data_IF_167690825242
#
_entry.id   IF_167690825242
#
_cell.length_a   1.000
_cell.length_b   1.000
_cell.length_c   1.000
_cell.angle_alpha   90.00
_cell.angle_beta   90.00
_cell.angle_gamma   90.00
#
_symmetry.space_group_name_H-M   'P 1'
#
loop_
_entity.id
_entity.type
_entity.pdbx_description
1 polymer ?
#
# COMPACT_ATOMS: atom_id res chain seq x y z
N UNK A 1 16.40 63.48 47.74
CA UNK A 1 16.26 64.62 47.01
C UNK A 1 16.41 65.13 45.41
N UNK A 2 15.24 64.87 44.91
CA UNK A 2 15.06 65.63 44.28
C UNK A 2 15.86 64.99 42.90
N UNK A 3 14.98 64.49 41.94
CA UNK A 3 14.64 64.49 40.23
C UNK A 3 13.48 64.95 40.15
N UNK A 4 13.59 65.91 39.18
CA UNK A 4 12.56 66.88 38.54
C UNK A 4 11.47 66.61 37.38
N UNK A 5 10.46 67.63 37.26
CA UNK A 5 9.18 67.43 36.76
C UNK A 5 9.36 67.43 35.39
N UNK A 6 8.61 66.89 34.52
CA UNK A 6 7.89 67.76 33.55
C UNK A 6 6.31 67.16 33.08
N UNK A 7 5.48 67.29 33.59
CA UNK A 7 3.96 66.83 32.96
C UNK A 7 3.09 67.94 32.36
N UNK A 8 2.42 67.75 31.17
CA UNK A 8 1.76 68.40 30.41
C UNK A 8 0.23 67.72 30.25
N UNK A 9 -0.56 67.45 30.85
CA UNK A 9 -2.12 66.91 30.65
C UNK A 9 -2.74 66.45 28.92
N UNK A 10 -2.98 65.27 29.31
CA UNK A 10 -4.71 65.08 30.21
C UNK A 10 -5.87 66.30 29.57
N UNK A 11 -6.57 65.74 29.06
CA UNK A 11 -8.11 66.31 28.82
C UNK A 11 -8.86 64.68 28.17
N UNK A 12 -9.47 64.25 28.61
CA UNK A 12 -11.15 64.20 28.75
C UNK A 12 -11.15 62.91 29.84
N UNK A 13 -12.08 63.27 30.58
CA UNK A 13 -12.25 62.55 32.13
C UNK A 13 -13.40 61.35 31.85
N UNK A 14 -12.62 60.71 32.43
CA UNK A 14 -13.72 59.76 33.54
C UNK A 14 -14.56 58.05 33.40
N UNK A 15 -14.22 57.58 34.32
CA UNK A 15 -14.83 56.14 34.43
C UNK A 15 -14.79 54.83 33.97
N UNK A 16 -13.72 54.29 34.21
CA UNK A 16 -13.94 52.98 34.43
C UNK A 16 -12.39 52.63 35.09
N UNK A 17 -12.33 52.55 36.54
CA UNK A 17 -11.26 51.51 37.25
C UNK A 17 -11.61 50.14 36.82
N UNK A 18 -10.53 49.81 35.70
CA UNK A 18 -9.47 49.01 36.00
C UNK A 18 -7.88 48.73 35.71
N UNK A 19 -7.16 49.03 36.97
CA UNK A 19 -6.05 48.79 36.71
C UNK A 19 -5.73 47.43 36.06
N UNK A 20 -5.31 47.03 35.26
CA UNK A 20 -5.15 45.76 34.50
C UNK A 20 -3.95 45.18 35.28
N UNK A 21 -4.10 44.56 36.46
CA UNK A 21 -3.23 44.15 37.27
C UNK A 21 -2.13 43.48 35.81
N UNK A 22 -0.37 44.03 36.25
CA UNK A 22 0.36 43.12 35.48
C UNK A 22 0.49 42.40 35.70
N UNK A 23 0.08 41.07 35.71
CA UNK A 23 0.08 39.54 35.53
C UNK A 23 1.11 38.54 34.78
N UNK A 24 1.89 39.09 35.27
CA UNK A 24 3.37 37.98 35.30
C UNK A 24 4.16 37.64 33.81
N UNK A 25 5.28 39.04 33.00
CA UNK A 25 6.13 38.57 31.95
C UNK A 25 6.91 37.33 32.04
N UNK A 26 6.51 36.50 33.25
CA UNK A 26 7.40 35.47 33.51
C UNK A 26 6.90 34.15 33.01
N UNK A 27 5.66 34.13 33.20
CA UNK A 27 4.43 32.53 33.48
C UNK A 27 4.28 32.42 31.91
N UNK A 28 4.36 33.48 30.57
CA UNK A 28 3.88 33.27 29.14
C UNK A 28 5.07 32.66 28.70
N UNK A 29 6.43 32.43 28.19
CA UNK A 29 7.59 32.10 27.77
C UNK A 29 7.35 30.46 28.26
N UNK A 30 7.06 29.97 29.62
CA UNK A 30 6.98 28.50 29.93
C UNK A 30 5.65 27.71 29.16
N UNK A 31 4.64 28.63 29.06
CA UNK A 31 3.13 27.71 28.98
C UNK A 31 3.43 27.57 27.07
N UNK A 32 4.39 28.99 26.37
CA UNK A 32 4.61 28.38 24.58
C UNK A 32 5.42 27.39 24.79
N UNK A 33 6.62 27.15 25.49
CA UNK A 33 7.54 26.20 25.53
C UNK A 33 7.18 24.77 26.07
N UNK A 34 6.33 24.98 26.70
CA UNK A 34 4.83 23.82 26.97
C UNK A 34 3.96 23.25 25.73
N UNK A 35 3.66 24.42 25.22
CA UNK A 35 2.57 24.01 24.17
C UNK A 35 3.72 23.43 22.72
N UNK A 36 4.65 24.05 22.73
CA UNK A 36 6.16 23.86 21.71
C UNK A 36 5.82 22.28 21.82
N UNK A 37 6.82 21.71 23.30
CA UNK A 37 6.81 20.44 23.24
C UNK A 37 5.86 19.46 23.17
N UNK A 38 4.61 19.42 23.85
CA UNK A 38 3.38 18.87 23.87
C UNK A 38 3.25 18.40 22.04
N UNK A 39 3.43 20.01 21.25
CA UNK A 39 3.02 19.43 19.91
C UNK A 39 3.92 18.97 19.02
N UNK A 40 5.48 18.78 19.40
CA UNK A 40 6.20 18.11 19.17
C UNK A 40 6.34 16.77 19.45
N UNK A 41 6.04 16.23 20.44
CA UNK A 41 5.79 14.84 21.04
C UNK A 41 4.41 14.29 20.32
N UNK A 42 3.42 14.69 20.44
CA UNK A 42 2.51 14.53 19.43
C UNK A 42 2.45 14.17 17.79
N UNK A 43 3.15 15.12 17.51
CA UNK A 43 3.54 15.02 15.81
C UNK A 43 4.69 13.39 15.78
N UNK A 44 5.67 13.50 16.60
CA UNK A 44 6.44 13.14 16.70
C UNK A 44 5.49 11.43 16.79
N UNK A 45 4.95 11.31 17.76
CA UNK A 45 3.89 9.78 18.17
C UNK A 45 2.89 9.51 17.11
N UNK A 46 2.38 10.59 15.98
CA UNK A 46 1.76 10.45 14.95
C UNK A 46 2.74 10.12 13.98
N UNK A 47 4.10 10.48 13.57
CA UNK A 47 4.71 9.85 12.45
C UNK A 47 5.40 8.48 13.05
N UNK A 48 5.48 7.70 13.96
CA UNK A 48 5.72 6.70 14.52
C UNK A 48 4.65 6.00 13.98
N UNK A 49 3.31 6.29 14.62
CA UNK A 49 2.52 5.55 14.39
C UNK A 49 1.59 5.41 13.03
N UNK A 50 2.01 6.06 12.30
CA UNK A 50 2.08 6.16 10.77
C UNK A 50 3.18 5.09 9.63
N UNK A 51 4.39 5.20 10.48
CA UNK A 51 4.89 4.51 9.76
C UNK A 51 5.17 2.71 10.36
N UNK A 52 4.03 2.79 11.34
CA UNK A 52 4.12 1.12 11.66
C UNK A 52 2.88 0.36 11.01
N UNK A 53 2.01 1.60 10.66
CA UNK A 53 0.17 1.06 10.20
C UNK A 53 0.76 0.76 8.58
N UNK A 54 2.20 1.07 7.88
CA UNK A 54 2.31 0.76 6.55
C UNK A 54 2.08 -0.70 6.30
N UNK A 55 1.06 -0.92 5.38
CA UNK A 55 0.82 -2.89 5.15
C UNK A 55 2.60 -2.88 4.67
N UNK A 56 3.20 -3.83 4.73
CA UNK A 56 4.60 -4.51 4.69
C UNK A 56 4.02 -5.62 4.10
N UNK A 57 4.54 -6.52 3.16
CA UNK A 57 4.75 -7.75 2.57
C UNK A 57 5.39 -8.75 3.58
N UNK A 58 4.85 -9.79 3.45
CA UNK A 58 5.27 -10.92 4.60
C UNK A 58 6.23 -11.44 4.15
N UNK A 59 7.25 -11.92 4.80
CA UNK A 59 8.66 -12.44 4.94
C UNK A 59 9.12 -13.39 4.00
N UNK A 60 10.13 -12.91 2.85
CA UNK A 60 10.12 -13.26 2.13
C UNK A 60 9.27 -13.21 0.64
N UNK A 61 8.25 -12.07 0.39
CA UNK A 61 7.52 -12.16 -0.75
C UNK A 61 8.06 -10.20 -1.28
N UNK A 62 8.19 -10.30 -2.59
CA UNK A 62 8.38 -9.18 -3.26
C UNK A 62 7.26 -8.31 -3.01
N UNK A 63 7.93 -7.18 -2.71
CA UNK A 63 6.84 -5.59 -2.89
C UNK A 63 6.87 -5.11 -4.29
N UNK A 64 5.96 -4.63 -4.87
CA UNK A 64 6.08 -3.80 -6.20
C UNK A 64 5.04 -3.12 -6.80
N UNK A 65 4.90 -1.98 -6.73
CA UNK A 65 3.58 -1.60 -7.28
C UNK A 65 2.18 -1.53 -6.06
N UNK A 66 2.68 -1.75 -4.72
CA UNK A 66 1.54 -1.93 -4.06
C UNK A 66 0.75 -3.41 -3.98
N UNK A 67 1.50 -4.17 -4.56
CA UNK A 67 1.37 -5.47 -4.05
C UNK A 67 2.68 -6.09 -3.72
N UNK A 68 2.43 -7.81 -3.11
CA UNK A 68 3.48 -8.82 -2.80
C UNK A 68 3.38 -9.58 -3.48
N UNK A 69 4.45 -10.39 -4.22
CA UNK A 69 4.39 -11.48 -4.59
C UNK A 69 4.89 -12.64 -4.35
N UNK A 70 5.27 -13.85 -4.76
CA UNK A 70 5.83 -14.96 -4.02
C UNK A 70 6.19 -16.09 -4.96
N UNK A 71 6.78 -16.82 -5.25
CA UNK A 71 6.93 -17.57 -6.05
C UNK A 71 7.57 -18.92 -5.08
N UNK A 72 6.04 -20.02 -5.73
CA UNK A 72 6.50 -21.29 -4.90
C UNK A 72 8.17 -21.81 -5.51
N UNK A 73 8.53 -23.22 -4.95
CA UNK A 73 9.67 -23.78 -5.15
C UNK A 73 8.61 -24.98 -5.31
N UNK A 74 7.46 -25.74 -5.11
CA UNK A 74 7.18 -26.92 -5.18
C UNK A 74 6.27 -26.95 -6.66
N UNK A 75 6.11 -27.64 -7.48
CA UNK A 75 5.03 -27.78 -8.22
C UNK A 75 3.42 -28.80 -7.94
N UNK A 76 2.65 -27.61 -8.38
CA UNK A 76 1.23 -28.81 -8.13
C UNK A 76 0.23 -28.29 -9.31
N UNK A 77 -0.76 -28.90 -9.20
CA UNK A 77 -1.87 -28.55 -9.75
C UNK A 77 -2.32 -27.31 -9.85
N UNK A 78 -3.34 -26.09 -10.98
CA UNK A 78 -3.97 -25.53 -10.61
C UNK A 78 -4.24 -24.73 -9.61
N UNK A 79 -5.35 -25.78 -9.42
CA UNK A 79 -6.67 -25.68 -7.79
C UNK A 79 -5.61 -25.79 -7.01
N UNK A 80 -4.69 -26.48 -6.77
CA UNK A 80 -3.97 -26.24 -5.07
C UNK A 80 -3.33 -25.73 -5.49
N UNK A 81 -2.79 -25.20 -6.29
CA UNK A 81 -1.85 -23.63 -6.56
C UNK A 81 -2.63 -22.44 -5.69
N UNK A 82 -3.66 -22.19 -6.50
CA UNK A 82 -5.07 -21.39 -6.09
C UNK A 82 -5.28 -21.71 -4.55
N UNK A 83 -5.79 -22.92 -4.00
CA UNK A 83 -5.53 -23.19 -2.44
C UNK A 83 -4.78 -22.57 -1.95
N UNK A 84 -3.43 -22.64 -2.34
CA UNK A 84 -1.92 -22.35 -1.46
C UNK A 84 -1.56 -21.15 -1.34
N UNK A 85 -2.22 -20.15 -2.26
CA UNK A 85 -1.96 -19.10 -2.50
C UNK A 85 -3.30 -18.58 -1.23
N UNK A 86 -4.69 -18.83 -1.34
CA UNK A 86 -5.73 -18.51 -0.35
C UNK A 86 -5.31 -18.72 0.95
N UNK A 87 -4.77 -19.57 1.03
CA UNK A 87 -4.47 -19.56 2.91
C UNK A 87 -3.43 -19.03 3.13
N UNK A 88 -2.47 -17.68 2.53
CA UNK A 88 -1.97 -16.79 2.89
C UNK A 88 -2.43 -15.30 2.71
N UNK A 89 -3.85 -15.28 2.49
CA UNK A 89 -4.51 -14.21 2.03
C UNK A 89 -4.73 -13.42 0.93
N UNK A 90 -3.97 -14.63 -0.19
CA UNK A 90 -3.71 -14.40 -1.74
C UNK A 90 -4.11 -15.14 -2.50
N UNK A 91 -3.82 -14.26 -3.66
CA UNK A 91 -4.91 -15.35 -4.53
C UNK A 91 -3.49 -15.25 -6.03
N UNK A 92 -3.86 -16.16 -6.69
CA UNK A 92 -2.42 -16.60 -8.06
C UNK A 92 -2.36 -15.09 -8.78
N UNK A 93 -1.44 -14.80 -9.11
CA UNK A 93 -1.26 -13.79 -10.00
C UNK A 93 -2.21 -13.22 -11.13
N UNK A 94 -2.47 -11.88 -11.04
CA UNK A 94 -3.37 -11.12 -11.98
C UNK A 94 -2.74 -9.90 -12.51
N UNK A 95 -2.42 -10.37 -14.21
CA UNK A 95 -1.33 -9.40 -14.64
C UNK A 95 -2.70 -8.18 -14.88
N UNK A 96 -2.53 -6.94 -14.15
CA UNK A 96 -3.49 -6.14 -14.64
C UNK A 96 -3.04 -4.86 -15.58
N UNK A 97 -1.70 -4.62 -15.70
CA UNK A 97 -1.39 -3.81 -16.44
C UNK A 97 -0.10 -4.25 -17.00
N UNK A 98 0.48 -3.37 -17.81
CA UNK A 98 1.73 -3.76 -19.30
C UNK A 98 3.06 -3.69 -18.31
N UNK A 99 3.32 -3.01 -17.03
CA UNK A 99 4.30 -2.85 -16.35
C UNK A 99 4.47 -4.26 -15.65
N UNK A 100 3.35 -4.91 -15.09
CA UNK A 100 3.50 -6.19 -14.42
C UNK A 100 4.20 -7.27 -15.42
N UNK A 101 3.09 -7.10 -16.85
CA UNK A 101 3.77 -7.82 -17.73
C UNK A 101 4.99 -8.00 -18.13
N UNK A 102 6.09 -6.47 -18.25
CA UNK A 102 7.15 -6.58 -18.71
C UNK A 102 8.28 -6.68 -17.26
N UNK A 103 7.37 -6.48 -15.99
CA UNK A 103 8.41 -7.48 -15.17
C UNK A 103 8.35 -8.87 -15.08
N UNK A 104 7.24 -9.63 -15.00
CA UNK A 104 7.39 -11.10 -15.14
C UNK A 104 8.13 -11.73 -16.42
N UNK A 105 7.67 -11.18 -17.76
CA UNK A 105 8.56 -11.46 -18.72
C UNK A 105 10.24 -11.28 -18.48
N UNK A 106 10.30 -10.63 -17.93
CA UNK A 106 11.98 -10.48 -17.49
C UNK A 106 12.30 -11.42 -16.58
N UNK A 107 11.93 -11.94 -15.80
CA UNK A 107 12.34 -13.03 -14.63
C UNK A 107 11.39 -14.62 -14.98
N UNK A 108 12.99 -15.07 -15.09
CA UNK A 108 13.43 -16.68 -15.22
C UNK A 108 12.90 -17.26 -16.81
N UNK A 109 13.08 -18.46 -16.63
CA UNK A 109 13.28 -19.59 -18.51
C UNK A 109 12.03 -20.26 -17.71
N UNK A 110 11.44 -20.33 -16.54
CA UNK A 110 10.32 -21.68 -16.15
C UNK A 110 8.96 -21.34 -16.87
N UNK A 111 7.94 -22.04 -16.26
CA UNK A 111 6.52 -21.87 -16.44
C UNK A 111 6.35 -21.84 -15.31
N UNK A 112 4.93 -20.72 -15.26
CA UNK A 112 4.36 -20.61 -13.91
C UNK A 112 3.00 -20.55 -13.69
N UNK A 113 1.81 -20.97 -12.83
CA UNK A 113 0.96 -20.99 -13.04
C UNK A 113 0.36 -19.34 -12.20
N UNK A 114 -0.35 -18.96 -13.46
CA UNK A 114 -0.96 -17.79 -12.74
C UNK A 114 -2.99 -17.73 -12.65
N UNK A 115 -3.63 -16.34 -12.49
CA UNK A 115 -4.69 -16.87 -11.73
C UNK A 115 -5.52 -16.71 -13.23
N UNK A 116 -4.81 -16.94 -13.89
CA UNK A 116 -6.14 -16.74 -15.63
C UNK A 116 -6.49 -18.39 -15.85
N UNK A 117 -7.94 -18.50 -16.33
CA UNK A 117 -8.33 -19.66 -16.63
C UNK A 117 -9.74 -19.37 -17.35
N UNK A 118 -9.59 -20.32 -18.07
CA UNK A 118 -11.15 -20.24 -19.32
C UNK A 118 -11.74 -20.64 -18.88
N UNK A 119 -13.44 -20.25 -18.65
CA UNK A 119 -14.26 -20.83 -17.89
C UNK A 119 -15.35 -21.34 -19.20
N UNK A 120 -16.12 -22.28 -19.18
CA UNK A 120 -16.78 -22.66 -20.32
C UNK A 120 -18.03 -21.59 -21.21
N UNK A 121 -18.02 -21.39 -21.87
CA UNK A 121 -18.42 -20.18 -22.58
C UNK A 121 -18.56 -18.86 -22.52
N UNK A 122 -17.43 -18.43 -21.78
CA UNK A 122 -17.22 -17.39 -21.16
C UNK A 122 -15.88 -16.79 -21.74
N UNK A 123 -14.96 -17.32 -22.09
CA UNK A 123 -14.09 -16.54 -22.03
C UNK A 123 -12.85 -16.68 -21.18
N UNK A 124 -11.61 -16.16 -21.50
CA UNK A 124 -10.78 -16.29 -20.13
C UNK A 124 -10.67 -15.09 -18.98
N UNK A 125 -10.78 -15.66 -17.84
CA UNK A 125 -11.23 -14.48 -16.68
C UNK A 125 -9.87 -14.77 -15.81
N UNK A 126 -9.74 -13.66 -15.25
CA UNK A 126 -8.82 -13.29 -13.91
C UNK A 126 -9.45 -13.83 -12.59
N UNK A 127 -8.58 -14.10 -11.85
CA UNK A 127 -8.72 -14.18 -10.45
C UNK A 127 -9.72 -13.42 -9.83
N UNK A 128 -9.70 -11.75 -10.35
CA UNK A 128 -10.43 -10.70 -9.67
C UNK A 128 -11.61 -10.47 -10.14
N UNK A 129 -11.87 -11.33 -11.34
CA UNK A 129 -13.01 -11.47 -11.99
C UNK A 129 -13.08 -10.63 -13.44
N UNK A 130 -12.13 -9.79 -13.73
CA UNK A 130 -11.80 -8.86 -15.06
C UNK A 130 -11.63 -10.08 -15.95
N UNK A 131 -12.16 -9.69 -16.94
CA UNK A 131 -12.14 -10.55 -18.37
C UNK A 131 -10.58 -10.37 -18.89
N UNK A 132 -10.63 -11.19 -19.55
CA UNK A 132 -9.02 -10.92 -20.21
C UNK A 132 -8.93 -10.61 -21.89
N UNK A 133 -8.92 -9.40 -22.47
CA UNK A 133 -9.39 -9.11 -23.62
C UNK A 133 -8.27 -9.33 -24.31
N UNK A 134 -7.04 -10.26 -23.76
CA UNK A 134 -5.66 -9.82 -24.90
C UNK A 134 -6.11 -11.27 -25.97
N UNK A 135 -5.47 -10.95 -26.70
CA UNK A 135 -5.62 -12.07 -28.04
C UNK A 135 -4.43 -13.10 -27.81
N UNK A 136 -3.32 -13.40 -27.17
CA UNK A 136 -2.03 -13.74 -27.25
C UNK A 136 -1.57 -15.27 -26.27
N UNK A 137 -3.01 -15.70 -26.46
CA UNK A 137 -3.12 -17.16 -25.35
C UNK A 137 -2.65 -18.12 -26.71
N UNK A 138 -1.90 -18.84 -26.14
CA UNK A 138 -1.57 -20.01 -27.31
C UNK A 138 -2.39 -21.08 -26.32
N UNK A 139 -3.11 -21.95 -27.52
CA UNK A 139 -4.12 -22.71 -27.04
C UNK A 139 -4.13 -24.19 -27.95
N UNK A 140 -3.27 -25.07 -27.72
CA UNK A 140 -3.46 -26.09 -28.75
C UNK A 140 -4.76 -27.35 -28.61
N UNK A 141 -4.95 -27.14 -27.45
CA UNK A 141 -6.55 -27.81 -27.43
C UNK A 141 -7.59 -27.29 -26.24
N UNK A 142 -9.18 -27.68 -26.54
CA UNK A 142 -9.94 -27.14 -26.04
C UNK A 142 -10.14 -27.77 -24.39
N UNK A 143 -9.34 -28.44 -24.11
CA UNK A 143 -9.49 -28.88 -22.89
C UNK A 143 -8.23 -27.85 -21.98
N UNK A 144 -7.13 -27.61 -22.07
CA UNK A 144 -6.62 -26.09 -21.57
C UNK A 144 -7.02 -25.41 -21.46
N UNK A 145 -7.47 -25.20 -20.13
CA UNK A 145 -8.53 -24.37 -19.77
C UNK A 145 -7.64 -23.52 -18.56
N UNK A 146 -6.57 -23.65 -18.38
CA UNK A 146 -5.83 -22.67 -17.46
C UNK A 146 -4.62 -22.57 -17.89
N UNK A 147 -4.63 -21.32 -17.73
CA UNK A 147 -2.85 -20.27 -18.49
C UNK A 147 -1.85 -20.22 -17.29
N UNK A 148 -0.60 -20.74 -18.00
CA UNK A 148 0.76 -20.76 -17.34
C UNK A 148 0.87 -19.53 -17.99
N UNK A 149 1.79 -18.39 -16.96
CA UNK A 149 3.15 -17.69 -17.90
C UNK A 149 4.49 -18.04 -18.20
N UNK A 150 4.65 -18.10 -19.73
CA UNK A 150 6.00 -18.16 -19.64
C UNK A 150 6.49 -16.98 -19.88
N UNK A 151 8.02 -17.29 -20.84
CA UNK A 151 8.75 -15.82 -20.70
C UNK A 151 8.52 -14.44 -21.48
N UNK A 152 7.04 -14.82 -22.73
CA UNK A 152 7.21 -13.69 -23.32
C UNK A 152 5.38 -14.07 -24.00
N UNK A 153 4.92 -15.37 -23.25
CA UNK A 153 3.47 -15.18 -23.65
C UNK A 153 2.43 -16.65 -22.59
N UNK A 154 1.22 -15.93 -22.76
CA UNK A 154 0.68 -16.84 -22.19
C UNK A 154 0.50 -18.48 -22.75
N UNK A 155 0.05 -19.35 -22.39
CA UNK A 155 0.28 -21.03 -22.80
C UNK A 155 -0.86 -21.17 -21.77
N UNK A 156 -1.79 -21.71 -22.18
CA UNK A 156 -3.13 -22.58 -21.81
C UNK A 156 -2.61 -23.96 -21.94
N UNK A 157 -2.74 -24.39 -20.25
CA UNK A 157 -2.29 -25.24 -20.20
C UNK A 157 -2.86 -26.42 -19.81
N UNK A 158 -3.11 -28.28 -19.38
CA UNK A 158 -4.18 -28.90 -18.70
C UNK A 158 -4.13 -28.54 -17.44
N UNK A 159 -5.17 -27.73 -16.73
CA UNK A 159 -5.15 -27.50 -15.18
C UNK A 159 -4.55 -28.57 -13.99
N UNK A 160 -4.50 -30.07 -14.46
CA UNK A 160 -3.62 -31.20 -13.52
C UNK A 160 -2.43 -30.96 -13.96
N UNK A 161 -1.65 -30.08 -14.69
CA UNK A 161 -0.44 -30.50 -14.78
C UNK A 161 0.17 -30.01 -13.66
N UNK A 162 1.50 -30.32 -13.39
CA UNK A 162 2.47 -29.75 -12.23
C UNK A 162 3.04 -28.74 -12.96
N UNK A 163 3.36 -27.25 -12.78
CA UNK A 163 3.76 -26.70 -12.25
C UNK A 163 4.26 -25.28 -10.85
N UNK A 164 5.09 -24.97 -10.95
CA UNK A 164 5.42 -23.98 -10.13
C UNK A 164 4.11 -22.46 -9.84
N UNK A 165 4.03 -21.66 -8.95
CA UNK A 165 2.98 -20.87 -9.17
C UNK A 165 3.79 -19.61 -8.71
N UNK A 166 2.95 -18.61 -8.99
CA UNK A 166 2.75 -16.76 -8.23
C UNK A 166 2.00 -16.46 -7.48
N UNK A 167 1.96 -16.14 -6.12
CA UNK A 167 1.08 -15.74 -5.92
C UNK A 167 0.87 -14.57 -5.63
N UNK A 168 0.07 -13.29 -5.44
CA UNK A 168 -0.44 -12.21 -5.62
C UNK A 168 -1.15 -11.47 -4.35
N UNK A 169 -0.55 -10.66 -3.59
CA UNK A 169 -1.64 -10.19 -2.36
C UNK A 169 -1.31 -8.63 -2.38
N UNK A 170 -2.54 -7.84 -2.96
CA UNK A 170 -2.64 -6.49 -2.32
C UNK A 170 -2.27 -5.78 -1.40
N UNK A 171 -1.62 -5.08 -1.32
CA UNK A 171 -1.59 -3.95 0.21
C UNK A 171 -2.45 -2.50 0.02
N UNK A 172 -3.51 -2.72 -0.54
CA UNK A 172 -4.59 -1.97 -0.62
C UNK A 172 -5.91 -2.56 0.17
#
# INVERSE_FOLDING_TARGET
NHCQFSCCSCLLWFLTSFTAPCLWPEVVPGLAIGFGILSISLAIALIWKISNSQPRCPEQWVAYRGSCYSFSRQKKDWRSSRLSCGTQGAHLLVISDTWEMELFKSIQPECFWIGLRNSTGSGWIWEDGSIFDGTNILSNSPVQRCAVLMKDHFQASSCEFAAPWICEKSLR
#
